data_IF_002570350584
#
_entry.id   IF_002570350584
#
_cell.length_a   1.000
_cell.length_b   1.000
_cell.length_c   1.000
_cell.angle_alpha   90.00
_cell.angle_beta   90.00
_cell.angle_gamma   90.00
#
_symmetry.space_group_name_H-M   'P 1'
#
loop_
_entity.id
_entity.type
_entity.pdbx_description
1 polymer ?
#
# COMPACT_ATOMS: atom_id res chain seq x y z
N UNK A 1 -26.26 -8.93 -11.50
CA UNK A 1 -25.18 -9.01 -10.69
C UNK A 1 -25.28 -8.13 -9.30
N UNK A 2 -25.40 -8.68 -7.92
CA UNK A 2 -26.12 -7.26 -7.60
C UNK A 2 -24.63 -6.30 -7.26
N UNK A 3 -24.44 -5.54 -7.05
CA UNK A 3 -23.11 -4.77 -6.87
C UNK A 3 -23.21 -5.09 -5.35
N UNK A 4 -21.98 -5.58 -5.08
CA UNK A 4 -21.57 -5.76 -3.32
C UNK A 4 -21.55 -4.06 -3.02
N UNK A 5 -22.10 -4.37 -1.97
CA UNK A 5 -21.47 -3.23 -0.69
C UNK A 5 -20.37 -2.00 -0.53
N UNK A 6 -20.29 -0.97 -1.03
CA UNK A 6 -19.39 -0.41 -1.05
C UNK A 6 -18.07 -0.35 0.01
N UNK A 7 -17.14 -1.27 -0.08
CA UNK A 7 -16.46 -1.01 1.02
C UNK A 7 -15.41 0.22 1.65
N UNK A 8 -15.44 0.52 2.90
CA UNK A 8 -14.74 1.43 3.52
C UNK A 8 -13.41 0.41 3.92
N UNK A 9 -11.97 0.47 3.58
CA UNK A 9 -11.26 -0.23 3.41
C UNK A 9 -9.95 0.75 4.22
N UNK A 10 -9.16 0.42 5.29
CA UNK A 10 -7.96 0.69 5.69
C UNK A 10 -6.84 -0.08 5.39
N UNK A 11 -5.65 0.42 4.92
CA UNK A 11 -4.13 -0.23 5.06
C UNK A 11 -3.48 -0.64 5.94
N UNK A 12 -3.14 -1.84 6.58
CA UNK A 12 -2.73 -2.04 7.79
C UNK A 12 -0.97 -2.69 7.22
N UNK A 13 -0.40 -1.74 7.57
CA UNK A 13 1.49 -1.93 7.92
C UNK A 13 1.35 -2.35 8.45
N UNK A 14 0.87 -3.85 8.91
CA UNK A 14 1.30 -5.01 10.22
C UNK A 14 2.81 -5.55 10.09
N UNK A 15 3.25 -5.84 9.02
CA UNK A 15 4.95 -5.65 8.89
C UNK A 15 5.20 -6.38 7.51
N UNK A 16 6.54 -6.27 7.11
CA UNK A 16 7.05 -6.45 5.91
C UNK A 16 6.59 -5.78 4.38
N UNK A 17 7.30 -4.83 3.78
CA UNK A 17 8.00 -4.44 4.18
C UNK A 17 8.28 -3.11 5.19
N UNK A 18 9.42 -3.29 6.17
CA UNK A 18 9.30 -2.12 7.26
C UNK A 18 9.89 -0.82 6.07
N UNK A 19 9.10 -0.13 6.36
CA UNK A 19 9.17 1.37 5.31
C UNK A 19 9.85 2.57 6.53
N UNK A 20 11.13 2.98 6.32
CA UNK A 20 12.16 4.02 7.31
C UNK A 20 11.06 5.16 7.55
N UNK A 21 10.11 5.63 6.66
CA UNK A 21 8.91 6.63 7.11
C UNK A 21 7.94 6.44 7.81
N UNK A 22 7.58 5.12 7.98
CA UNK A 22 6.37 4.75 8.70
C UNK A 22 7.27 4.44 10.46
N UNK A 23 8.19 3.69 10.14
CA UNK A 23 9.08 3.67 11.68
C UNK A 23 10.42 3.84 11.76
N UNK A 24 10.52 5.15 11.51
CA UNK A 24 11.88 5.75 11.74
C UNK A 24 12.56 5.80 12.56
N UNK A 25 12.04 5.10 13.93
CA UNK A 25 13.13 4.83 15.33
C UNK A 25 13.91 3.62 15.28
N UNK A 26 13.16 2.52 14.14
CA UNK A 26 14.18 1.48 14.04
C UNK A 26 15.17 1.59 13.72
N UNK A 27 15.00 2.42 12.47
CA UNK A 27 16.45 2.86 11.31
C UNK A 27 17.46 3.25 12.14
N UNK A 28 16.65 4.83 12.89
CA UNK A 28 17.75 5.42 13.65
C UNK A 28 18.52 5.05 14.91
N UNK A 29 17.47 3.98 15.41
CA UNK A 29 18.41 3.58 16.67
C UNK A 29 19.11 2.49 16.09
N UNK A 30 19.63 2.14 15.07
CA UNK A 30 20.66 1.29 13.87
C UNK A 30 21.87 1.92 13.99
N UNK A 31 22.26 3.30 14.41
CA UNK A 31 22.75 4.07 14.08
C UNK A 31 24.12 3.41 13.22
N UNK A 32 23.37 3.47 11.86
CA UNK A 32 23.97 3.11 10.43
C UNK A 32 23.25 3.71 9.41
N UNK A 33 23.40 5.31 8.85
CA UNK A 33 22.80 5.29 7.77
C UNK A 33 22.84 4.56 6.68
N UNK A 34 23.78 3.42 6.46
CA UNK A 34 23.79 2.46 5.32
C UNK A 34 22.68 1.46 5.34
N UNK A 35 21.45 1.09 6.18
CA UNK A 35 20.57 0.55 6.27
C UNK A 35 19.33 1.35 6.55
N UNK A 36 19.07 1.07 4.98
CA UNK A 36 18.08 2.21 4.42
C UNK A 36 16.79 1.60 3.53
N UNK A 37 16.90 0.30 3.50
CA UNK A 37 15.57 -0.73 3.89
C UNK A 37 15.52 -2.04 4.75
N UNK A 38 14.46 -3.00 4.34
CA UNK A 38 14.85 -4.28 5.44
C UNK A 38 15.93 -5.05 5.09
N UNK A 39 16.48 -5.35 3.71
CA UNK A 39 17.41 -5.94 2.63
C UNK A 39 18.86 -5.70 3.54
N UNK A 40 19.40 -4.22 3.98
CA UNK A 40 20.08 -3.85 4.40
C UNK A 40 20.00 -4.05 5.89
N UNK A 41 18.74 -3.93 6.46
CA UNK A 41 18.77 -4.10 7.75
C UNK A 41 19.18 -5.49 8.40
N UNK A 42 18.62 -6.53 7.38
CA UNK A 42 19.34 -7.78 7.41
C UNK A 42 20.57 -7.95 7.53
N UNK A 43 21.07 -7.52 6.33
CA UNK A 43 22.62 -8.05 6.22
C UNK A 43 23.54 -6.75 6.59
N UNK A 44 23.13 -5.73 7.45
CA UNK A 44 24.17 -5.31 8.48
C UNK A 44 23.75 -5.15 10.29
N UNK A 45 22.85 -5.98 10.10
CA UNK A 45 23.01 -5.97 11.64
C UNK A 45 23.23 -7.66 11.71
N UNK A 46 23.86 -7.83 13.60
CA UNK A 46 24.03 -9.05 13.89
C UNK A 46 22.30 -9.92 13.87
N UNK A 47 22.15 -11.00 13.37
CA UNK A 47 20.89 -11.91 13.11
C UNK A 47 20.23 -11.72 14.51
N UNK A 48 21.14 -11.77 15.62
CA UNK A 48 20.13 -12.02 17.00
C UNK A 48 19.68 -10.75 17.31
N UNK A 49 20.41 -9.57 17.07
CA UNK A 49 20.14 -8.20 17.10
C UNK A 49 18.78 -7.72 16.70
N UNK A 50 18.78 -7.85 15.19
CA UNK A 50 18.17 -7.68 14.01
C UNK A 50 16.71 -8.63 14.41
N UNK A 51 16.70 -9.94 14.98
CA UNK A 51 15.55 -10.58 15.01
C UNK A 51 14.90 -10.14 16.11
N UNK A 52 15.62 -9.84 17.57
CA UNK A 52 15.25 -8.84 18.63
C UNK A 52 14.11 -7.89 18.29
N UNK A 53 15.11 -7.05 17.49
CA UNK A 53 14.47 -5.68 17.57
C UNK A 53 12.88 -5.83 16.67
N UNK A 54 12.90 -6.40 15.33
CA UNK A 54 11.95 -7.18 15.07
C UNK A 54 11.09 -8.04 15.64
N UNK A 55 11.17 -8.89 16.67
CA UNK A 55 10.09 -9.28 17.55
C UNK A 55 9.35 -7.99 18.01
N UNK A 56 10.03 -7.70 18.90
CA UNK A 56 9.68 -6.14 19.74
C UNK A 56 8.78 -5.58 18.74
N UNK A 57 9.04 -5.03 17.54
CA UNK A 57 8.02 -4.23 16.48
C UNK A 57 7.09 -5.19 16.04
N UNK A 58 6.94 -6.67 15.67
CA UNK A 58 5.88 -7.22 15.51
C UNK A 58 5.07 -7.49 16.65
N UNK A 59 5.45 -7.80 18.29
CA UNK A 59 4.79 -7.59 18.91
C UNK A 59 3.84 -6.67 20.02
N UNK A 60 4.84 -5.03 19.48
CA UNK A 60 3.92 -3.98 19.93
C UNK A 60 3.09 -3.05 18.58
N UNK A 61 3.63 -3.43 17.19
CA UNK A 61 3.75 -2.38 16.62
C UNK A 61 1.97 -2.43 16.30
N UNK A 62 1.59 -3.83 15.50
CA UNK A 62 0.29 -3.63 15.44
C UNK A 62 -0.38 -4.67 16.19
N UNK A 63 -1.50 -4.48 17.23
CA UNK A 63 -2.10 -5.24 17.96
C UNK A 63 -3.35 -5.56 18.13
N UNK A 64 -4.24 -6.25 18.49
CA UNK A 64 -5.76 -6.29 18.60
C UNK A 64 -6.20 -5.46 18.71
N UNK A 65 -6.07 -4.56 19.76
CA UNK A 65 -6.46 -3.15 20.32
C UNK A 65 -6.35 -2.43 18.93
N UNK A 66 -5.80 -2.43 17.80
CA UNK A 66 -5.56 -1.67 16.55
C UNK A 66 -6.77 -2.20 15.72
N UNK A 67 -7.35 -3.30 15.97
CA UNK A 67 -8.17 -3.93 14.87
C UNK A 67 -9.72 -3.69 15.51
N UNK A 68 -9.97 -3.34 17.42
CA UNK A 68 -10.71 -2.69 17.37
C UNK A 68 -11.35 -1.50 17.11
N UNK A 69 -10.06 -0.66 17.26
CA UNK A 69 -10.19 0.72 16.86
C UNK A 69 -10.43 0.67 15.31
N UNK A 70 -10.47 -0.04 14.52
CA UNK A 70 -10.32 0.06 12.79
C UNK A 70 -12.01 -0.27 13.11
N UNK A 71 -12.24 -1.31 13.76
CA UNK A 71 -13.89 -1.56 13.71
C UNK A 71 -14.71 -0.72 13.67
N UNK A 72 -14.71 0.09 15.14
CA UNK A 72 -14.93 0.89 16.26
C UNK A 72 -14.65 2.16 15.24
N UNK A 73 -13.67 2.37 14.02
CA UNK A 73 -14.03 3.78 13.22
C UNK A 73 -14.77 3.31 12.05
N UNK A 74 -15.89 2.58 11.69
CA UNK A 74 -16.72 2.22 10.77
C UNK A 74 -16.18 1.00 9.67
N UNK A 75 -14.74 0.76 10.28
CA UNK A 75 -14.14 0.13 8.24
C UNK A 75 -14.40 -0.86 8.74
N UNK A 76 -14.29 -1.68 7.34
CA UNK A 76 -14.87 -2.77 6.99
C UNK A 76 -14.01 -3.99 6.40
N UNK A 77 -12.64 -3.52 6.35
CA UNK A 77 -11.71 -4.62 5.30
C UNK A 77 -10.22 -3.93 6.33
N UNK A 78 -9.17 -4.75 6.01
CA UNK A 78 -7.56 -4.51 6.27
C UNK A 78 -7.16 -5.24 4.89
N UNK A 79 -6.28 -4.25 4.69
CA UNK A 79 -4.99 -5.24 3.73
C UNK A 79 -3.70 -5.03 4.35
N UNK A 80 -3.22 -5.89 4.35
CA UNK A 80 -1.92 -6.53 4.93
C UNK A 80 -0.89 -7.01 4.13
N UNK A 81 0.22 -6.16 4.04
CA UNK A 81 1.68 -6.36 2.77
C UNK A 81 2.09 -7.26 3.82
N UNK A 82 2.92 -8.35 2.79
CA UNK A 82 3.25 -9.15 3.15
C UNK A 82 4.81 -9.46 2.11
N UNK A 83 6.02 -9.19 3.42
CA UNK A 83 7.05 -9.45 2.07
C UNK A 83 7.73 -10.60 1.66
N UNK A 84 8.10 -11.07 0.87
CA UNK A 84 8.31 -13.02 0.57
C UNK A 84 8.95 -13.36 1.65
N UNK A 85 9.74 -12.92 2.40
CA UNK A 85 10.70 -13.44 3.71
C UNK A 85 9.89 -13.69 4.97
N UNK A 86 8.79 -13.28 4.52
CA UNK A 86 8.07 -13.43 5.74
C UNK A 86 7.37 -15.09 5.83
N UNK A 87 7.16 -15.24 4.40
CA UNK A 87 6.06 -16.60 4.46
C UNK A 87 7.22 -18.06 4.09
N UNK A 88 6.63 -19.04 4.83
CA UNK A 88 7.31 -20.35 5.16
C UNK A 88 7.36 -21.19 3.71
N UNK A 89 8.34 -20.49 2.98
CA UNK A 89 8.99 -21.33 1.75
C UNK A 89 10.69 -22.13 1.81
N UNK A 90 10.71 -22.99 0.69
CA UNK A 90 12.06 -23.31 0.46
C UNK A 90 13.03 -22.70 -0.31
N UNK A 91 12.59 -21.02 -0.11
CA UNK A 91 13.01 -20.26 -0.83
C UNK A 91 14.02 -19.87 -0.07
N UNK A 92 15.36 -19.02 -0.50
CA UNK A 92 16.62 -18.72 0.69
C UNK A 92 15.90 -16.88 0.66
N UNK A 93 16.02 -16.67 1.80
CA UNK A 93 15.17 -15.18 2.48
C UNK A 93 16.60 -14.86 3.09
N UNK A 94 17.52 -14.96 2.72
CA UNK A 94 19.18 -13.86 2.74
C UNK A 94 19.01 -12.68 2.11
N UNK A 95 19.17 -11.82 2.81
CA UNK A 95 19.75 -11.73 3.91
C UNK A 95 18.64 -11.18 5.30
N UNK A 96 17.81 -10.90 4.92
CA UNK A 96 16.42 -10.96 5.71
C UNK A 96 15.87 -12.12 6.82
N UNK A 97 15.90 -10.83 7.87
CA UNK A 97 15.26 -12.02 9.10
C UNK A 97 13.76 -12.55 9.50
N UNK A 98 13.56 -14.25 8.88
CA UNK A 98 12.15 -14.62 8.78
C UNK A 98 12.21 -14.74 10.38
N UNK A 99 10.65 -14.71 10.96
CA UNK A 99 9.47 -15.06 11.83
C UNK A 99 8.67 -14.35 11.85
N UNK A 100 8.04 -13.61 11.23
CA UNK A 100 6.97 -12.70 10.66
C UNK A 100 5.30 -13.59 10.57
N UNK A 101 5.77 -14.66 10.14
CA UNK A 101 4.62 -15.70 9.94
C UNK A 101 3.30 -15.67 10.99
N UNK A 102 4.07 -16.23 11.90
CA UNK A 102 2.62 -16.33 13.18
C UNK A 102 2.05 -15.19 14.01
N UNK A 103 2.70 -13.92 13.15
CA UNK A 103 2.57 -12.54 13.56
C UNK A 103 1.31 -12.12 12.43
N UNK A 104 1.49 -12.73 10.84
CA UNK A 104 0.97 -12.36 10.31
C UNK A 104 -0.66 -13.38 10.60
N UNK A 105 -0.21 -14.42 10.70
CA UNK A 105 -1.70 -15.25 10.84
C UNK A 105 -2.49 -14.94 12.10
N UNK A 106 -1.49 -14.56 13.21
CA UNK A 106 -2.58 -13.45 14.47
C UNK A 106 -3.05 -12.44 13.94
N UNK A 107 -2.63 -11.87 12.97
CA UNK A 107 -3.56 -10.02 12.71
C UNK A 107 -4.65 -10.72 11.88
N UNK A 108 -4.78 -11.76 11.26
CA UNK A 108 -5.85 -12.25 10.16
C UNK A 108 -6.88 -13.13 11.11
N UNK A 109 -6.19 -13.39 12.36
CA UNK A 109 -7.41 -14.42 13.42
C UNK A 109 -7.80 -13.05 14.15
N UNK A 110 -7.28 -11.75 14.19
CA UNK A 110 -8.12 -10.75 14.95
C UNK A 110 -9.14 -10.31 13.79
N UNK A 111 -8.79 -9.65 12.78
CA UNK A 111 -9.23 -9.62 11.37
C UNK A 111 -10.77 -10.52 11.52
N UNK A 112 -10.52 -11.40 11.48
CA UNK A 112 -11.77 -12.48 11.42
C UNK A 112 -12.77 -12.41 12.60
N UNK A 113 -11.53 -12.50 13.83
CA UNK A 113 -12.91 -12.09 15.42
C UNK A 113 -13.40 -10.90 15.58
N UNK A 114 -12.66 -9.55 14.56
CA UNK A 114 -13.56 -8.37 14.50
C UNK A 114 -14.52 -7.78 13.21
N UNK A 115 -14.53 -9.01 12.53
CA UNK A 115 -15.71 -9.07 11.62
C UNK A 115 -15.17 -8.06 10.27
N UNK A 116 -13.87 -7.88 10.09
CA UNK A 116 -13.42 -7.64 9.27
C UNK A 116 -13.02 -8.34 7.93
N UNK A 117 -12.88 -8.06 6.61
CA UNK A 117 -12.33 -8.58 5.79
C UNK A 117 -11.28 -8.75 5.58
N UNK A 118 -10.62 -9.48 5.35
CA UNK A 118 -9.05 -9.41 4.75
C UNK A 118 -8.28 -9.61 3.46
N UNK A 119 -7.70 -8.55 2.91
CA UNK A 119 -6.89 -8.63 1.91
C UNK A 119 -5.72 -9.02 2.47
N UNK A 120 -4.62 -10.43 1.73
CA UNK A 120 -3.15 -10.15 1.83
C UNK A 120 -2.52 -9.88 0.60
N UNK A 121 -1.77 -9.07 0.74
CA UNK A 121 -0.67 -8.69 -0.01
C UNK A 121 0.48 -8.94 -0.07
N UNK A 122 1.16 -9.47 -0.80
CA UNK A 122 2.43 -9.83 -1.44
C UNK A 122 3.16 -8.79 -1.92
N UNK A 123 3.93 -8.00 -1.09
CA UNK A 123 4.20 -6.67 -0.97
C UNK A 123 5.53 -6.45 -1.51
N UNK A 124 6.37 -7.70 -0.85
CA UNK A 124 8.03 -7.85 -1.94
C UNK A 124 7.89 -8.92 -2.27
N UNK A 125 8.86 -9.00 -3.50
CA UNK A 125 9.30 -9.74 -4.39
C UNK A 125 11.10 -10.20 -4.36
N UNK A 126 11.57 -11.67 -4.97
CA UNK A 126 12.65 -11.62 -4.92
C UNK A 126 13.54 -10.83 -5.93
N UNK A 127 14.61 -10.07 -5.80
CA UNK A 127 15.17 -9.03 -6.58
C UNK A 127 14.26 -7.86 -6.88
N UNK A 128 13.06 -7.49 -5.77
CA UNK A 128 12.44 -6.56 -5.94
C UNK A 128 11.49 -5.86 -7.61
N UNK A 129 10.33 -5.93 -7.37
CA UNK A 129 9.66 -5.63 -8.39
C UNK A 129 9.01 -4.08 -8.54
N UNK A 130 10.06 -2.88 -8.29
CA UNK A 130 10.03 -1.17 -8.26
C UNK A 130 11.51 -1.01 -8.01
N UNK A 131 12.18 -1.01 -7.33
CA UNK A 131 13.18 -0.66 -7.09
C UNK A 131 13.32 -0.19 -5.60
N UNK A 132 12.42 0.11 -5.12
CA UNK A 132 11.53 0.89 -4.01
C UNK A 132 11.84 0.31 -2.41
N UNK A 133 11.94 0.96 -1.76
CA UNK A 133 12.55 0.41 -0.18
C UNK A 133 11.08 -0.37 0.43
N UNK A 134 10.06 -0.11 -0.03
CA UNK A 134 8.76 -0.20 0.40
C UNK A 134 8.49 -1.96 0.18
N UNK A 135 9.19 -2.28 -1.46
CA UNK A 135 9.59 -3.95 -1.52
C UNK A 135 10.81 -4.93 -0.61
N UNK A 136 11.08 -4.15 -0.01
CA UNK A 136 12.09 -4.45 1.00
C UNK A 136 13.80 -4.36 0.92
N UNK A 137 13.83 -3.88 -0.73
CA UNK A 137 15.25 -4.01 -1.46
C UNK A 137 14.67 -2.39 -1.88
N UNK A 138 15.53 -1.61 -1.59
CA UNK A 138 15.79 -0.09 -2.92
C UNK A 138 16.89 -0.24 -3.57
N UNK A 139 16.86 -0.62 -4.52
CA UNK A 139 17.53 -0.77 -5.91
C UNK A 139 17.20 0.28 -6.75
N UNK A 140 18.19 0.13 -7.61
CA UNK A 140 18.02 1.32 -9.11
C UNK A 140 18.29 0.22 -10.40
N UNK A 141 18.48 -0.96 -9.91
CA UNK A 141 18.42 -2.00 -10.76
C UNK A 141 17.67 -3.32 -10.73
N UNK A 142 16.28 -3.17 -10.29
CA UNK A 142 15.13 -4.06 -9.65
C UNK A 142 15.55 -5.37 -10.74
N UNK A 143 15.26 -6.50 -10.60
CA UNK A 143 15.75 -7.54 -11.55
C UNK A 143 14.38 -9.04 -11.25
N UNK A 144 13.50 -8.20 -10.63
CA UNK A 144 12.00 -9.61 -10.62
C UNK A 144 11.40 -9.80 -11.97
N UNK A 145 11.18 -9.38 -12.72
CA UNK A 145 10.93 -9.58 -14.59
C UNK A 145 11.90 -9.68 -15.12
N UNK A 146 13.73 -9.49 -15.01
CA UNK A 146 14.22 -10.02 -15.71
C UNK A 146 14.85 -11.41 -15.36
N UNK A 147 14.08 -12.28 -14.54
CA UNK A 147 15.10 -13.40 -13.89
C UNK A 147 13.85 -14.30 -13.86
N UNK A 148 13.62 -15.31 -14.65
CA UNK A 148 12.52 -16.41 -14.19
C UNK A 148 12.23 -17.13 -12.49
N UNK A 149 13.78 -17.05 -12.13
CA UNK A 149 13.99 -17.82 -11.12
C UNK A 149 12.95 -17.15 -9.91
N UNK A 150 12.94 -15.48 -9.98
CA UNK A 150 12.26 -14.54 -9.26
C UNK A 150 10.94 -14.62 -9.59
N UNK A 151 10.44 -15.10 -10.58
CA UNK A 151 8.80 -14.91 -10.82
C UNK A 151 8.48 -16.23 -10.39
N UNK A 152 8.91 -17.25 -10.41
CA UNK A 152 9.14 -18.45 -10.34
C UNK A 152 8.45 -18.76 -8.63
N UNK A 153 9.72 -18.24 -7.92
CA UNK A 153 9.81 -17.89 -6.41
C UNK A 153 8.42 -17.07 -5.88
N UNK A 154 8.60 -16.08 -6.42
CA UNK A 154 7.22 -15.28 -6.37
C UNK A 154 5.48 -15.99 -6.36
N UNK A 155 5.86 -16.91 -7.57
CA UNK A 155 4.58 -18.23 -7.47
C UNK A 155 4.49 -19.07 -6.39
N UNK A 156 5.12 -19.42 -6.16
CA UNK A 156 5.41 -20.93 -4.87
C UNK A 156 5.15 -20.07 -4.15
N UNK A 157 5.43 -18.37 -3.81
CA UNK A 157 5.09 -17.67 -2.49
C UNK A 157 3.79 -17.45 -2.25
N UNK A 158 3.02 -17.45 -3.68
CA UNK A 158 1.29 -17.28 -3.46
C UNK A 158 0.89 -17.84 -3.81
N UNK A 159 1.15 -19.72 -3.86
CA UNK A 159 0.62 -21.21 -3.79
C UNK A 159 0.53 -21.10 -1.98
N UNK A 160 1.86 -20.59 -1.34
CA UNK A 160 1.96 -20.92 0.44
C UNK A 160 0.49 -20.17 0.78
N UNK A 161 0.91 -18.78 0.33
CA UNK A 161 -0.38 -17.32 1.07
C UNK A 161 -1.72 -18.03 0.70
N UNK A 162 -1.97 -18.73 -0.36
CA UNK A 162 -3.33 -19.26 -1.26
C UNK A 162 -3.75 -20.67 -0.17
N UNK A 163 -2.79 -21.33 -0.50
CA UNK A 163 -2.92 -22.48 0.84
C UNK A 163 -2.95 -22.37 2.07
N UNK A 164 -2.45 -21.55 2.78
CA UNK A 164 -2.73 -21.05 4.26
C UNK A 164 -3.59 -20.32 4.94
N UNK A 165 -3.89 -19.44 4.25
CA UNK A 165 -4.95 -17.86 4.30
C UNK A 165 -5.56 -18.27 3.83
N UNK A 166 -6.00 -18.72 1.97
CA UNK A 166 -7.41 -18.80 1.03
C UNK A 166 -8.49 -18.53 2.08
N UNK A 167 -8.58 -20.13 2.88
CA UNK A 167 -9.79 -20.28 3.67
C UNK A 167 -10.14 -19.13 4.92
N UNK A 168 -8.79 -17.92 5.48
CA UNK A 168 -9.33 -17.54 6.28
C UNK A 168 -9.17 -15.79 5.85
N UNK A 169 -8.60 -15.73 4.38
CA UNK A 169 -8.94 -14.04 3.78
C UNK A 169 -10.42 -14.10 2.68
N UNK A 170 -10.36 -12.69 2.35
CA UNK A 170 -11.08 -12.54 0.98
C UNK A 170 -10.81 -12.62 0.16
N UNK A 171 -9.42 -12.16 -0.15
CA UNK A 171 -8.76 -11.79 -1.41
C UNK A 171 -7.20 -11.78 -0.95
N UNK A 172 -6.93 -12.14 -2.01
CA UNK A 172 -4.96 -11.96 -2.39
C UNK A 172 -4.56 -11.44 -3.55
N UNK A 173 -4.01 -10.30 -2.93
CA UNK A 173 -2.74 -9.05 -3.83
C UNK A 173 -1.72 -10.25 -4.76
N UNK A 174 -1.67 -10.79 -6.13
CA UNK A 174 -0.63 -11.17 -6.83
C UNK A 174 0.84 -10.48 -6.07
N UNK A 175 0.90 -9.09 -6.27
CA UNK A 175 2.18 -8.69 -6.17
C UNK A 175 2.11 -6.70 -6.02
N UNK A 176 2.19 -6.54 -4.77
CA UNK A 176 2.28 -4.77 -4.76
C UNK A 176 3.34 -3.89 -5.86
N UNK A 177 2.71 -3.10 -6.65
CA UNK A 177 3.21 -2.28 -7.13
C UNK A 177 4.65 -2.69 -8.36
N UNK A 178 4.32 -3.29 -9.36
CA UNK A 178 5.22 -4.00 -10.20
C UNK A 178 5.37 -3.47 -11.00
N UNK A 179 6.89 -2.71 -11.35
CA UNK A 179 7.33 -1.56 -12.16
C UNK A 179 7.16 -2.11 -13.42
N UNK A 180 5.81 -2.21 -14.30
CA UNK A 180 5.81 -2.48 -15.67
C UNK A 180 6.14 -1.32 -16.73
N UNK A 181 6.43 -0.11 -16.08
CA UNK A 181 6.83 0.83 -16.84
C UNK A 181 8.66 1.03 -17.07
N UNK A 182 9.20 -0.38 -16.61
CA UNK A 182 10.42 -0.18 -16.83
C UNK A 182 11.13 -0.96 -18.03
N UNK A 183 9.92 -0.85 -18.74
CA UNK A 183 10.01 -1.62 -20.64
C UNK A 183 9.37 -3.00 -21.09
N UNK A 184 9.22 -3.19 -22.78
CA UNK A 184 8.76 -4.03 -22.77
C UNK A 184 9.01 -5.79 -22.20
N UNK A 185 10.08 -6.15 -21.86
CA UNK A 185 10.19 -7.28 -20.78
C UNK A 185 9.54 -7.62 -19.80
N UNK A 186 9.52 -6.24 -19.03
CA UNK A 186 8.99 -5.96 -17.55
C UNK A 186 7.08 -5.87 -18.17
N UNK A 187 6.44 -5.52 -18.79
CA UNK A 187 5.04 -5.51 -19.14
C UNK A 187 4.74 -6.97 -19.33
N UNK A 188 5.53 -7.78 -20.23
CA UNK A 188 5.46 -9.10 -20.59
C UNK A 188 5.35 -10.31 -19.50
N UNK A 189 6.37 -9.59 -18.92
CA UNK A 189 6.56 -10.91 -17.27
C UNK A 189 5.21 -10.23 -16.53
N UNK A 190 4.75 -9.37 -16.16
CA UNK A 190 3.69 -8.37 -15.31
C UNK A 190 2.83 -9.14 -15.64
N UNK A 191 2.09 -9.18 -17.12
CA UNK A 191 1.30 -10.07 -17.85
C UNK A 191 1.04 -11.35 -17.50
N UNK A 192 2.26 -12.08 -17.69
CA UNK A 192 2.36 -13.43 -17.77
C UNK A 192 1.86 -13.69 -16.34
N UNK A 193 2.36 -13.13 -15.22
CA UNK A 193 2.42 -13.57 -13.96
C UNK A 193 1.25 -13.22 -13.27
N UNK A 194 0.73 -12.39 -13.87
CA UNK A 194 -0.91 -12.32 -13.64
C UNK A 194 -1.39 -13.65 -13.65
N UNK A 195 -1.51 -13.60 -14.81
CA UNK A 195 -2.36 -14.76 -15.64
C UNK A 195 -2.19 -16.24 -14.62
N UNK A 196 -0.48 -16.34 -14.45
CA UNK A 196 0.04 -17.43 -13.97
C UNK A 196 -0.27 -17.40 -12.66
N UNK A 197 -1.01 -16.44 -11.66
CA UNK A 197 -0.53 -16.31 -9.75
C UNK A 197 -1.95 -16.02 -10.03
N UNK A 198 -3.03 -16.16 -10.97
CA UNK A 198 -5.07 -16.32 -11.02
C UNK A 198 -4.72 -17.80 -10.94
N UNK A 199 -4.16 -18.33 -11.49
CA UNK A 199 -4.33 -20.19 -11.90
C UNK A 199 -3.75 -20.73 -10.33
N UNK A 200 -2.68 -19.95 -10.09
CA UNK A 200 -2.31 -20.48 -8.83
C UNK A 200 -3.16 -20.77 -7.47
N UNK A 201 -3.69 -19.35 -7.32
CA UNK A 201 -4.98 -19.33 -6.46
C UNK A 201 -5.98 -19.95 -6.49
N UNK A 202 -6.35 -20.33 -7.87
CA UNK A 202 -7.22 -21.34 -7.98
C UNK A 202 -7.07 -22.19 -7.51
N UNK A 203 -5.84 -22.77 -8.39
CA UNK A 203 -5.45 -24.38 -7.86
C UNK A 203 -5.62 -24.33 -6.07
N UNK A 204 -4.78 -23.55 -5.65
CA UNK A 204 -4.77 -23.64 -4.01
C UNK A 204 -6.13 -23.73 -3.33
N UNK A 205 -6.73 -22.78 -3.27
CA UNK A 205 -7.83 -22.05 -2.67
C UNK A 205 -9.09 -21.89 -3.20
N UNK A 206 -9.07 -22.58 -4.61
CA UNK A 206 -10.53 -22.61 -5.25
C UNK A 206 -11.01 -21.10 -5.69
N UNK A 207 -12.60 -21.44 -6.07
CA UNK A 207 -13.49 -19.64 -6.19
C UNK A 207 -13.76 -18.66 -5.42
N UNK A 208 -13.30 -19.00 -3.81
CA UNK A 208 -14.30 -18.23 -3.12
C UNK A 208 -13.37 -16.69 -3.25
N UNK A 209 -11.90 -17.30 -2.92
CA UNK A 209 -10.83 -15.61 -3.00
C UNK A 209 -11.09 -15.30 -4.03
N UNK A 210 -10.58 -13.71 -4.20
CA UNK A 210 -10.38 -12.88 -5.21
C UNK A 210 -9.31 -12.40 -5.36
N UNK A 211 -8.92 -12.31 -6.57
CA UNK A 211 -7.66 -12.20 -7.40
C UNK A 211 -7.46 -10.75 -7.48
N UNK A 212 -6.50 -10.30 -6.80
CA UNK A 212 -6.20 -9.04 -7.10
C UNK A 212 -4.89 -8.67 -7.42
N UNK A 213 -4.67 -7.86 -8.80
CA UNK A 213 -3.64 -7.84 -9.69
C UNK A 213 -3.39 -6.17 -9.68
N UNK A 214 -2.58 -5.68 -9.58
CA UNK A 214 -2.25 -4.18 -9.89
C UNK A 214 -2.11 -3.63 -11.21
N UNK A 215 -2.32 -2.48 -11.59
CA UNK A 215 -1.90 -1.86 -12.93
C UNK A 215 -0.62 -2.02 -13.33
N UNK A 216 0.45 -1.44 -12.50
CA UNK A 216 1.47 -1.66 -12.64
C UNK A 216 2.36 -0.17 -13.28
N UNK A 217 1.72 0.52 -12.60
CA UNK A 217 1.65 2.20 -12.92
C UNK A 217 1.70 2.42 -14.53
N UNK A 218 1.15 1.17 -15.53
CA UNK A 218 1.01 1.67 -16.44
C UNK A 218 -0.40 2.65 -17.09
N UNK A 219 -1.14 2.46 -15.53
CA UNK A 219 -2.22 3.24 -16.02
C UNK A 219 -3.37 2.39 -16.20
N UNK A 220 -4.73 2.44 -15.50
CA UNK A 220 -5.45 1.17 -15.34
C UNK A 220 -6.03 0.70 -16.90
N UNK A 221 -6.63 1.44 -18.04
CA UNK A 221 -6.93 1.23 -19.35
C UNK A 221 -6.26 0.76 -19.84
N UNK A 222 -4.58 0.24 -19.64
CA UNK A 222 -3.88 -0.62 -20.10
C UNK A 222 -4.23 -2.32 -19.72
N UNK A 223 -5.51 -2.21 -19.06
CA UNK A 223 -5.65 -3.82 -18.73
C UNK A 223 -7.25 -4.15 -18.81
N UNK A 224 -7.63 -3.39 -19.87
CA UNK A 224 -9.54 -3.51 -20.74
C UNK A 224 -9.40 -5.14 -21.37
N UNK A 225 -9.98 -5.75 -20.60
CA UNK A 225 -10.50 -7.18 -21.38
C UNK A 225 -9.46 -7.91 -20.76
N UNK A 226 -8.30 -7.94 -19.68
CA UNK A 226 -7.40 -8.53 -19.20
C UNK A 226 -8.22 -9.25 -18.05
N UNK A 227 -8.01 -10.97 -17.99
CA UNK A 227 -8.67 -11.67 -17.41
C UNK A 227 -10.03 -11.24 -17.26
N UNK A 228 -10.67 -11.43 -18.41
CA UNK A 228 -12.32 -11.09 -18.26
C UNK A 228 -13.16 -11.95 -17.82
N UNK A 229 -14.23 -12.03 -17.23
CA UNK A 229 -15.74 -12.89 -16.62
C UNK A 229 -16.24 -12.96 -18.01
N UNK A 230 -16.65 -14.28 -18.24
CA UNK A 230 -16.48 -15.76 -17.28
C UNK A 230 -15.23 -16.33 -17.54
N UNK A 231 -14.37 -16.04 -18.62
CA UNK A 231 -13.12 -16.72 -18.20
C UNK A 231 -11.96 -16.93 -17.10
N UNK A 232 -12.09 -15.33 -16.39
CA UNK A 232 -11.97 -15.23 -15.04
C UNK A 232 -12.91 -14.73 -14.06
N UNK A 233 -13.44 -15.56 -13.25
CA UNK A 233 -13.75 -14.86 -11.83
C UNK A 233 -13.54 -14.75 -11.02
N UNK A 234 -13.97 -13.80 -10.33
CA UNK A 234 -13.61 -12.93 -8.94
C UNK A 234 -12.18 -12.37 -9.16
N UNK A 235 -12.21 -11.33 -9.91
CA UNK A 235 -10.88 -11.00 -10.05
C UNK A 235 -11.01 -9.19 -9.87
N UNK A 236 -10.48 -8.80 -9.38
CA UNK A 236 -9.90 -7.23 -8.81
C UNK A 236 -8.54 -6.25 -9.28
N UNK A 237 -8.82 -5.44 -10.29
CA UNK A 237 -7.41 -4.68 -10.21
C UNK A 237 -7.46 -3.34 -9.15
N UNK A 238 -6.42 -3.05 -8.46
CA UNK A 238 -6.01 -2.50 -7.63
C UNK A 238 -5.00 -1.09 -8.44
N UNK A 239 -5.72 -0.15 -7.96
CA UNK A 239 -5.19 1.16 -8.54
C UNK A 239 -4.48 2.38 -7.28
N UNK A 240 -3.61 2.64 -7.37
CA UNK A 240 -3.02 3.72 -6.04
C UNK A 240 -2.85 5.30 -7.10
N UNK A 241 -3.36 5.99 -5.81
CA UNK A 241 -3.41 7.28 -6.29
C UNK A 241 -2.88 8.03 -5.31
N UNK A 242 -1.80 8.90 -5.56
CA UNK A 242 -0.72 9.79 -5.01
C UNK A 242 -0.50 10.88 -5.81
N UNK A 243 -0.44 11.92 -5.28
CA UNK A 243 0.04 13.29 -6.30
C UNK A 243 0.95 13.97 -5.58
N UNK A 244 1.90 13.21 -5.37
CA UNK A 244 3.20 14.09 -4.80
C UNK A 244 4.54 13.52 -4.99
N UNK A 245 4.96 12.56 -5.76
CA UNK A 245 5.78 12.15 -5.94
C UNK A 245 6.90 12.51 -7.47
N UNK A 246 5.72 13.65 -8.15
CA UNK A 246 6.54 14.10 -8.65
C UNK A 246 6.20 15.96 -8.99
N UNK A 247 7.32 17.10 -9.62
CA UNK A 247 7.04 18.09 -9.51
C UNK A 247 5.77 18.69 -10.11
N UNK A 248 5.38 17.98 -11.30
CA UNK A 248 4.12 18.14 -11.88
C UNK A 248 3.09 18.20 -10.72
N UNK A 249 3.10 17.02 -9.97
CA UNK A 249 1.90 17.31 -9.09
C UNK A 249 1.97 18.32 -7.78
N UNK A 250 3.18 18.08 -7.71
CA UNK A 250 3.38 19.10 -6.09
C UNK A 250 3.06 21.00 -6.42
N UNK A 251 3.33 20.96 -7.73
CA UNK A 251 2.75 21.70 -8.39
C UNK A 251 1.70 22.46 -7.99
N UNK A 252 0.54 21.57 -8.28
CA UNK A 252 -0.85 22.04 -7.94
C UNK A 252 -1.21 22.75 -6.45
N UNK A 253 -2.25 23.70 -6.92
CA UNK A 253 -2.58 24.24 -5.52
C UNK A 253 -3.59 22.89 -4.82
N UNK A 254 -3.92 22.99 -3.50
CA UNK A 254 -5.24 22.46 -2.66
C UNK A 254 -6.15 22.37 -4.00
N UNK A 255 -7.16 23.19 -4.41
CA UNK A 255 -7.90 23.24 -5.06
C UNK A 255 -7.93 22.39 -6.33
N UNK A 256 -6.65 22.24 -7.01
CA UNK A 256 -6.18 22.10 -8.56
C UNK A 256 -6.06 20.26 -7.65
N UNK A 257 -5.82 19.89 -6.54
CA UNK A 257 -5.26 18.45 -6.21
C UNK A 257 -7.02 17.48 -6.53
N UNK A 258 -7.98 18.06 -5.99
CA UNK A 258 -9.67 18.36 -5.86
C UNK A 258 -10.01 18.06 -7.42
N UNK A 259 -9.38 18.91 -8.13
CA UNK A 259 -9.96 19.13 -9.27
C UNK A 259 -9.63 18.23 -10.20
N UNK A 260 -8.27 17.61 -9.86
CA UNK A 260 -7.56 16.41 -10.87
C UNK A 260 -8.45 15.50 -10.32
N UNK A 261 -8.40 15.18 -8.62
CA UNK A 261 -8.64 13.87 -8.37
C UNK A 261 -10.52 13.50 -9.11
N UNK A 262 -11.28 14.59 -9.16
CA UNK A 262 -12.37 14.78 -9.48
C UNK A 262 -12.68 14.50 -10.57
N UNK A 263 -11.99 15.33 -11.69
CA UNK A 263 -12.03 15.86 -13.33
C UNK A 263 -11.27 14.91 -13.92
N UNK A 264 -10.07 13.65 -13.46
CA UNK A 264 -9.26 13.26 -14.39
C UNK A 264 -9.30 11.87 -13.95
N UNK A 265 -9.01 11.41 -12.19
CA UNK A 265 -8.88 9.96 -11.53
C UNK A 265 -10.16 9.45 -12.03
N UNK A 266 -11.04 9.86 -11.40
CA UNK A 266 -12.70 9.66 -11.03
C UNK A 266 -13.54 8.66 -12.70
N UNK A 267 -12.91 10.03 -14.17
CA UNK A 267 -13.92 9.59 -14.88
C UNK A 267 -13.03 8.47 -14.85
N UNK A 268 -11.82 7.73 -15.44
CA UNK A 268 -10.94 6.71 -16.06
C UNK A 268 -11.63 5.86 -14.95
N UNK A 269 -11.50 5.69 -13.85
CA UNK A 269 -11.49 4.27 -12.82
C UNK A 269 -12.89 3.94 -13.07
N UNK A 270 -13.96 5.06 -13.18
CA UNK A 270 -15.49 4.79 -12.72
C UNK A 270 -16.00 4.31 -14.34
N UNK A 271 -15.14 4.40 -15.57
CA UNK A 271 -15.38 3.95 -16.94
C UNK A 271 -14.83 2.32 -17.17
N UNK A 272 -13.53 2.42 -16.62
CA UNK A 272 -13.00 0.90 -16.23
C UNK A 272 -13.92 0.47 -15.21
N UNK A 273 -14.15 0.39 -13.81
CA UNK A 273 -14.81 -0.59 -13.49
C UNK A 273 -16.25 -0.80 -13.48
N UNK A 274 -16.87 0.22 -14.70
CA UNK A 274 -18.34 -0.60 -15.07
C UNK A 274 -18.05 -1.72 -16.08
N UNK A 275 -17.06 -1.38 -16.81
CA UNK A 275 -17.12 -2.00 -18.21
C UNK A 275 -15.51 -3.73 -17.99
N UNK A 276 -15.67 -3.25 -17.18
CA UNK A 276 -14.00 -4.39 -17.23
C UNK A 276 -14.22 -5.66 -15.87
N UNK A 277 -13.04 -5.42 -15.23
CA UNK A 277 -13.04 -6.58 -13.66
C UNK A 277 -13.42 -5.15 -12.53
N UNK A 278 -13.52 -5.78 -11.44
CA UNK A 278 -13.55 -5.42 -10.28
C UNK A 278 -12.49 -4.39 -10.31
N UNK A 279 -12.67 -3.11 -9.52
CA UNK A 279 -11.52 -2.11 -9.12
C UNK A 279 -11.35 -1.36 -7.85
N UNK A 280 -10.65 -1.36 -7.20
CA UNK A 280 -10.55 -0.89 -5.73
C UNK A 280 -9.59 0.46 -6.13
N UNK A 281 -9.67 1.62 -5.28
CA UNK A 281 -8.53 2.29 -5.05
C UNK A 281 -7.75 1.69 -3.69
N UNK A 282 -6.77 0.90 -3.87
CA UNK A 282 -5.91 0.05 -3.02
C UNK A 282 -4.51 0.85 -2.11
N UNK A 283 -4.58 1.95 -2.68
CA UNK A 283 -3.75 2.71 -1.75
C UNK A 283 -4.00 4.58 -2.03
N UNK A 284 -4.06 5.36 -1.05
CA UNK A 284 -4.46 6.65 -1.41
C UNK A 284 -3.71 7.51 0.03
N UNK A 285 -3.53 8.64 0.14
CA UNK A 285 -3.42 9.19 1.44
C UNK A 285 -4.03 10.62 1.42
N UNK A 286 -4.38 11.41 2.99
CA UNK A 286 -4.14 12.67 2.78
C UNK A 286 -3.23 13.66 2.39
N UNK A 287 -2.03 13.51 2.36
CA UNK A 287 -0.99 14.01 2.27
C UNK A 287 -0.70 14.41 0.98
N UNK A 288 -0.20 15.98 0.95
CA UNK A 288 0.18 16.76 -0.09
C UNK A 288 1.37 17.65 -0.61
N UNK A 289 2.13 16.97 0.14
CA UNK A 289 3.67 17.16 0.36
C UNK A 289 4.57 15.89 0.35
N UNK A 290 5.45 15.67 -0.25
CA UNK A 290 6.49 14.46 0.18
C UNK A 290 6.98 15.12 1.29
N UNK A 291 7.21 15.63 2.05
CA UNK A 291 7.72 16.22 3.39
C UNK A 291 7.75 15.12 4.44
N UNK A 292 7.10 13.94 4.06
CA UNK A 292 7.21 13.02 5.48
C UNK A 292 8.93 12.51 5.79
N UNK A 293 9.31 12.50 7.06
CA UNK A 293 10.63 12.01 6.71
C UNK A 293 10.80 11.03 6.63
N UNK A 294 11.97 11.12 5.28
CA UNK A 294 12.33 9.42 4.49
C UNK A 294 10.80 8.74 3.76
N UNK A 295 10.19 9.83 3.47
CA UNK A 295 8.92 9.01 2.49
C UNK A 295 9.82 8.70 1.07
N UNK A 296 10.80 9.66 0.70
CA UNK A 296 11.27 9.21 -0.86
C UNK A 296 12.42 8.57 -0.12
N UNK A 297 12.66 7.78 1.12
CA UNK A 297 13.76 6.75 1.30
C UNK A 297 14.64 7.61 2.36
N UNK A 298 15.36 6.40 2.87
CA UNK A 298 16.19 6.58 4.31
C UNK A 298 17.45 7.68 3.95
N UNK A 299 17.68 9.06 4.06
CA UNK A 299 18.46 9.69 3.94
C UNK A 299 18.01 10.56 2.45
N UNK A 300 17.46 10.48 1.84
CA UNK A 300 16.65 11.05 1.17
C UNK A 300 15.91 12.47 1.35
N UNK A 301 15.95 13.84 1.18
CA UNK A 301 14.62 14.71 1.32
C UNK A 301 13.65 14.62 0.67
N UNK A 302 12.74 15.97 0.17
CA UNK A 302 11.89 16.01 0.16
C UNK A 302 12.06 17.09 -1.45
N UNK A 303 10.80 16.55 -2.49
CA UNK A 303 10.68 17.92 -3.62
C UNK A 303 10.36 19.44 -3.32
N UNK A 304 9.09 18.82 -2.21
CA UNK A 304 8.45 20.13 -1.70
C UNK A 304 9.15 20.88 -1.45
N UNK A 305 10.27 21.18 -0.58
CA UNK A 305 11.43 21.92 0.12
C UNK A 305 12.71 21.87 -1.22
N UNK A 306 12.95 21.33 -1.78
CA UNK A 306 14.17 21.15 -2.62
C UNK A 306 15.45 20.14 -1.81
N UNK A 307 15.12 19.85 -0.70
CA UNK A 307 16.20 19.32 0.20
C UNK A 307 16.01 17.72 -0.37
N UNK A 308 15.48 17.38 -1.50
CA UNK A 308 16.12 15.82 -2.01
C UNK A 308 17.19 16.12 -3.46
N UNK A 309 17.77 17.63 -3.49
CA UNK A 309 18.61 17.64 -4.32
C UNK A 309 18.51 17.45 -5.94
N UNK A 310 19.92 17.64 -6.91
CA UNK A 310 19.33 17.38 -8.43
C UNK A 310 18.67 18.67 -9.12
N UNK A 311 18.77 20.10 -8.25
CA UNK A 311 18.06 21.21 -8.89
C UNK A 311 16.71 21.25 -9.07
N UNK A 312 16.31 20.39 -8.16
CA UNK A 312 15.13 20.73 -7.80
C UNK A 312 14.33 21.95 -7.58
N UNK A 313 13.01 22.60 -7.85
CA UNK A 313 12.56 23.62 -7.63
C UNK A 313 12.07 23.56 -6.46
N UNK A 314 12.52 23.89 -5.25
CA UNK A 314 11.19 24.15 -3.72
C UNK A 314 9.57 24.84 -4.34
N UNK A 315 9.16 24.17 -3.66
CA UNK A 315 7.27 24.35 -3.66
C UNK A 315 7.00 25.49 -2.50
N UNK A 316 7.85 25.14 -1.35
CA UNK A 316 7.67 25.30 -0.27
C UNK A 316 8.49 24.63 0.92
N UNK A 317 7.82 25.35 2.28
CA UNK A 317 8.52 24.91 3.25
C UNK A 317 7.74 23.23 4.21
N UNK A 318 8.56 23.15 4.44
CA UNK A 318 7.68 21.75 5.35
C UNK A 318 7.15 21.62 6.35
N UNK A 319 7.61 22.46 7.34
CA UNK A 319 7.29 23.27 8.13
C UNK A 319 5.18 23.77 8.47
N UNK A 320 4.92 22.59 9.52
CA UNK A 320 3.35 22.14 9.70
C UNK A 320 2.87 21.77 8.80
N UNK A 321 3.59 20.87 7.93
CA UNK A 321 3.06 20.33 6.81
C UNK A 321 3.23 18.63 6.92
N UNK A 322 4.05 18.24 7.91
CA UNK A 322 4.37 16.96 8.17
C UNK A 322 4.98 16.73 9.51
N UNK A 323 4.53 15.56 10.31
CA UNK A 323 4.66 15.42 11.34
C UNK A 323 3.16 15.07 12.46
N UNK A 324 3.56 16.09 14.23
CA UNK A 324 2.83 16.20 14.75
C UNK A 324 1.92 17.09 14.42
N UNK A 325 0.37 16.97 14.02
CA UNK A 325 -0.63 16.88 13.84
C UNK A 325 -0.84 18.36 14.30
N UNK A 326 -0.88 18.20 15.49
CA UNK A 326 -1.11 19.61 16.53
C UNK A 326 -0.37 21.04 16.19
N UNK A 327 0.60 20.96 15.22
CA UNK A 327 0.81 21.98 14.58
C UNK A 327 0.97 22.45 13.29
N UNK A 328 -0.18 21.73 12.40
CA UNK A 328 -0.50 21.86 11.39
C UNK A 328 -1.99 23.43 11.64
N UNK A 329 -1.85 23.95 10.59
CA UNK A 329 -2.95 25.06 10.29
C UNK A 329 -4.31 24.64 9.99
N UNK A 330 -4.92 25.49 10.64
CA UNK A 330 -6.82 25.37 10.66
C UNK A 330 -7.02 24.97 9.24
N UNK A 331 -6.49 25.79 8.33
CA UNK A 331 -6.42 25.69 6.61
C UNK A 331 -5.83 24.27 6.14
N UNK A 332 -4.79 24.08 6.45
CA UNK A 332 -3.97 22.53 6.31
C UNK A 332 -5.17 21.55 6.43
N UNK A 333 -5.51 21.56 7.60
CA UNK A 333 -6.61 20.26 8.16
C UNK A 333 -7.95 20.82 7.74
N UNK A 334 -8.35 21.82 7.26
CA UNK A 334 -9.92 21.92 6.10
C UNK A 334 -9.17 21.75 4.97
N UNK A 335 -8.33 21.75 4.37
CA UNK A 335 -8.38 21.13 2.90
C UNK A 335 -7.41 19.43 3.02
N UNK A 336 -6.81 19.25 4.14
CA UNK A 336 -7.38 17.42 4.58
C UNK A 336 -8.39 16.33 4.17
N UNK A 337 -9.26 17.86 4.60
CA UNK A 337 -10.77 17.26 5.48
C UNK A 337 -11.54 17.13 4.11
N UNK A 338 -11.10 18.16 2.72
CA UNK A 338 -12.31 18.56 1.55
C UNK A 338 -11.32 17.24 0.93
N UNK A 339 -9.80 16.99 0.71
CA UNK A 339 -9.64 16.20 -0.08
C UNK A 339 -9.66 14.38 0.43
N UNK A 340 -9.70 14.41 1.77
CA UNK A 340 -10.05 13.25 2.41
C UNK A 340 -11.52 12.83 1.64
N UNK A 341 -12.62 13.71 2.13
CA UNK A 341 -13.80 13.43 1.43
C UNK A 341 -14.12 13.47 -0.28
N UNK A 342 -13.59 14.24 -1.00
CA UNK A 342 -13.26 13.91 -2.72
C UNK A 342 -12.64 12.46 -2.82
N UNK A 343 -11.80 12.25 -2.08
CA UNK A 343 -10.60 10.76 -2.63
C UNK A 343 -11.89 9.49 -2.42
N UNK A 344 -12.62 9.82 -1.25
CA UNK A 344 -13.33 8.92 -0.70
C UNK A 344 -14.59 8.68 -1.48
N UNK A 345 -15.44 9.83 -2.19
CA UNK A 345 -16.29 9.70 -2.98
C UNK A 345 -16.14 9.22 -4.60
N UNK A 346 -14.84 9.30 -4.55
CA UNK A 346 -14.10 8.32 -5.68
C UNK A 346 -14.00 7.08 -5.52
N UNK A 347 -13.49 6.72 -4.37
CA UNK A 347 -13.69 5.47 -4.02
C UNK A 347 -14.54 4.47 -4.48
N UNK A 348 -15.85 4.97 -3.26
CA UNK A 348 -17.02 4.90 -3.69
C UNK A 348 -18.10 5.26 -4.41
N UNK A 349 -17.66 5.64 -5.95
CA UNK A 349 -18.34 5.46 -6.89
C UNK A 349 -17.29 4.33 -7.66
N UNK A 350 -16.18 4.06 -7.82
CA UNK A 350 -15.70 3.10 -8.08
C UNK A 350 -16.00 2.22 -7.24
N UNK A 351 -15.55 1.20 -6.26
CA UNK A 351 -16.31 -0.20 -5.97
C UNK A 351 -14.90 -0.45 -4.57
N UNK A 352 -14.55 0.59 -3.66
CA UNK A 352 -13.88 0.82 -2.89
C UNK A 352 -11.91 1.51 -2.66
N UNK A 353 -12.19 1.86 -1.56
CA UNK A 353 -11.51 2.43 -1.36
C UNK A 353 -9.95 2.10 -0.13
N UNK A 354 -9.04 1.64 -0.19
CA UNK A 354 -7.94 1.92 0.96
C UNK A 354 -6.81 2.85 1.63
N UNK A 355 -7.02 3.15 2.94
CA UNK A 355 -6.19 4.51 3.21
C UNK A 355 -4.94 4.06 3.44
N UNK A 356 -3.75 4.58 2.91
CA UNK A 356 -1.93 4.28 3.49
C UNK A 356 -2.11 5.22 4.50
N UNK A 357 -2.07 5.24 5.64
CA UNK A 357 -2.02 3.81 6.43
C UNK A 357 -2.45 4.00 7.63
N UNK A 358 -2.97 2.92 8.72
CA UNK A 358 -3.45 3.22 9.68
C UNK A 358 -2.61 3.77 10.80
N UNK A 359 -1.39 3.57 10.94
CA UNK A 359 -0.72 4.53 12.28
C UNK A 359 0.61 4.30 11.49
N UNK A 360 1.54 5.80 11.93
CA UNK A 360 3.19 6.28 11.53
C UNK A 360 3.62 6.59 12.72
N UNK A 361 4.70 6.21 13.25
CA UNK A 361 5.63 7.12 14.40
C UNK A 361 5.71 8.67 14.14
N UNK A 362 5.96 9.22 13.24
CA UNK A 362 5.98 10.89 13.16
C UNK A 362 5.30 11.34 12.16
N UNK A 363 4.43 11.19 11.48
CA UNK A 363 3.90 11.14 9.88
C UNK A 363 2.53 11.30 10.07
N UNK A 364 1.84 12.33 10.68
CA UNK A 364 0.35 11.99 11.08
C UNK A 364 -0.55 12.23 9.90
N UNK A 365 0.07 13.15 8.99
CA UNK A 365 -0.55 13.37 7.68
C UNK A 365 -1.04 12.08 6.92
N UNK A 366 0.08 11.01 7.20
CA UNK A 366 -0.58 9.38 6.43
C UNK A 366 -1.15 8.42 7.05
N UNK A 367 -1.43 9.02 8.59
CA UNK A 367 -1.88 7.87 9.79
C UNK A 367 -3.32 8.23 9.73
N UNK A 368 -4.16 7.14 9.61
CA UNK A 368 -5.64 7.43 9.37
C UNK A 368 -6.00 7.31 10.96
N UNK A 369 -5.52 6.81 11.98
CA UNK A 369 -5.55 7.17 13.81
C UNK A 369 -5.54 8.47 13.61
N UNK A 370 -4.67 8.83 13.38
CA UNK A 370 -4.19 10.63 13.70
C UNK A 370 -5.27 11.52 13.09
N UNK A 371 -5.77 10.75 12.00
CA UNK A 371 -6.87 11.80 11.32
C UNK A 371 -8.39 11.58 11.84
N UNK A 372 -8.41 10.67 12.56
CA UNK A 372 -9.92 10.45 13.36
C UNK A 372 -9.39 11.54 14.63
N UNK A 373 -8.31 11.58 15.42
CA UNK A 373 -8.26 12.28 16.68
C UNK A 373 -7.56 13.79 16.39
N UNK A 374 -6.94 14.29 14.98
CA UNK A 374 -7.39 15.52 14.60
C UNK A 374 -8.66 16.27 14.12
N UNK A 375 -9.77 15.18 13.60
CA UNK A 375 -10.95 15.44 12.89
C UNK A 375 -10.74 15.81 11.60
N UNK A 376 -9.69 15.84 10.76
CA UNK A 376 -9.78 15.93 9.06
C UNK A 376 -10.08 14.61 8.88
N UNK A 377 -10.85 13.12 9.40
CA UNK A 377 -11.31 12.23 9.05
C UNK A 377 -12.03 11.91 10.03
N UNK A 378 -13.79 11.89 9.54
CA UNK A 378 -14.50 11.54 10.37
C UNK A 378 -14.78 9.89 11.09
N UNK A 379 -15.13 10.02 12.32
CA UNK A 379 -15.68 8.59 13.08
C UNK A 379 -16.50 7.98 12.00
N UNK A 380 -17.08 8.14 11.64
CA UNK A 380 -18.20 7.96 10.28
C UNK A 380 -17.86 8.03 8.54
N UNK A 381 -17.23 7.18 8.08
CA UNK A 381 -16.67 7.30 7.11
C UNK A 381 -17.61 7.80 6.09
N UNK A 382 -19.27 7.55 6.48
CA UNK A 382 -20.38 8.09 5.36
C UNK A 382 -20.44 9.84 5.46
N UNK A 383 -20.13 10.56 6.74
CA UNK A 383 -19.75 12.10 6.70
C UNK A 383 -18.96 12.86 5.98
N UNK A 384 -19.94 13.68 5.47
CA UNK A 384 -19.75 14.86 4.48
C UNK A 384 -19.92 15.91 5.48
N UNK A 385 -18.91 16.76 5.49
CA UNK A 385 -18.68 18.54 5.56
C UNK A 385 -18.69 19.14 4.45
N UNK A 386 -18.27 18.30 3.03
CA UNK A 386 -17.84 19.51 1.91
C UNK A 386 -18.65 18.52 1.03
N UNK A 387 -20.18 17.99 0.78
CA UNK A 387 -20.41 17.42 0.16
C UNK A 387 -20.46 17.83 -1.35
N UNK A 388 -20.25 16.81 -2.63
CA UNK A 388 -20.33 17.69 -4.00
C UNK A 388 -18.81 18.39 -4.56
N UNK A 389 -17.79 17.71 -3.80
CA UNK A 389 -16.86 18.32 -4.28
C UNK A 389 -16.48 17.96 -6.06
N UNK A 390 -16.65 16.46 -5.95
CA UNK A 390 -17.00 16.13 -7.53
C UNK A 390 -18.24 16.14 -8.34
N UNK A 391 -19.08 17.28 -8.05
CA UNK A 391 -20.51 17.52 -8.93
C UNK A 391 -20.17 18.44 -9.81
#
# INVERSE_FOLDING_TARGET
>A
MHQPHCPSLVQLSLEAPMQPWITPSIFINTNNNAIIDEFTFGQMQDYQTALGILRQHWDTWITEDDFVAIAAAGLTHVRIPVGYWSVPTNISVLPYIPGAWPYIQRAVGWALQHGLHTIIDLHGAPGSQNGYDNSGQRTNSPQWALNSTNVNATLAIIQVLASELGPKVDAIELLNEVAGFLGPAWDSAVRAYWENGYEVVRQAAGDNVVVIIGDAFEGIDNWQGFLPYPQNSRVMIDYHEYQIFSALELSRSEDQHIQFACQNTLPTLASFATNNIWTVTGEWSTATTDCALWLNGRGVGARWDGSIGGGATAFGSCEGLTGNWTTFSKDFLTYMRKYWEAQVEIGEIVQGWIFWTWKTESADEWSYKKGLEGGWIPRDPTQRLYPGLCQ
#
